data_IF_178840465364
#
_entry.id   IF_178840465364
#
_cell.length_a   1.000
_cell.length_b   1.000
_cell.length_c   1.000
_cell.angle_alpha   90.00
_cell.angle_beta   90.00
_cell.angle_gamma   90.00
#
_symmetry.space_group_name_H-M   'P 1'
#
loop_
_entity.id
_entity.type
_entity.pdbx_description
1 polymer ?
#
# COMPACT_ATOMS: atom_id res chain seq x y z
N UNK A 1 12.33 13.43 4.11
CA UNK A 1 11.84 13.41 5.27
C UNK A 1 12.80 14.22 6.04
N UNK A 2 13.08 14.23 6.72
CA UNK A 2 14.11 15.08 7.70
C UNK A 2 14.09 14.51 8.81
N UNK A 3 13.22 13.82 9.77
CA UNK A 3 12.84 13.22 10.71
C UNK A 3 12.73 11.76 10.61
N UNK A 4 13.24 10.98 10.15
CA UNK A 4 12.83 9.79 9.96
C UNK A 4 13.51 9.03 11.20
N UNK A 5 13.34 8.12 12.03
CA UNK A 5 13.84 7.34 13.46
C UNK A 5 15.03 6.69 11.98
N UNK A 6 15.99 6.28 12.82
CA UNK A 6 17.37 5.24 12.45
C UNK A 6 16.87 3.91 11.56
N UNK A 7 16.11 2.95 12.61
CA UNK A 7 15.27 2.07 12.26
C UNK A 7 14.21 1.90 11.10
N UNK A 8 13.93 3.37 10.14
CA UNK A 8 12.77 3.61 9.39
C UNK A 8 13.51 3.51 8.07
N UNK A 9 13.36 2.84 6.99
CA UNK A 9 13.66 3.01 5.61
C UNK A 9 12.62 4.18 4.98
N UNK A 10 12.25 4.61 4.30
CA UNK A 10 11.55 5.24 3.01
C UNK A 10 11.97 4.44 1.80
N UNK A 11 11.07 4.09 1.44
CA UNK A 11 10.69 3.53 -0.39
C UNK A 11 9.70 4.73 -0.53
N UNK A 12 10.06 5.36 -1.69
CA UNK A 12 9.00 6.47 -2.32
C UNK A 12 8.17 5.47 -3.71
N UNK A 13 6.65 5.52 -3.25
CA UNK A 13 6.40 4.92 -4.64
C UNK A 13 4.93 5.04 -4.45
N UNK A 14 4.20 4.81 -5.58
CA UNK A 14 2.60 4.18 -5.30
C UNK A 14 1.95 2.77 -5.10
N UNK A 15 1.05 3.10 -4.08
CA UNK A 15 0.48 1.82 -3.78
C UNK A 15 -0.37 0.82 -4.73
N UNK A 16 -0.68 1.98 -5.62
CA UNK A 16 -1.71 1.51 -6.90
C UNK A 16 -0.44 0.77 -7.86
N UNK A 17 0.97 0.91 -8.03
CA UNK A 17 1.64 0.46 -9.07
C UNK A 17 2.43 -0.86 -8.73
N UNK A 18 1.92 -2.14 -9.82
CA UNK A 18 3.04 -3.05 -9.16
C UNK A 18 4.56 -3.28 -9.07
N UNK A 19 4.61 -2.25 -9.95
CA UNK A 19 6.77 -2.65 -9.83
C UNK A 19 7.29 -1.63 -8.59
N UNK A 20 6.36 -1.03 -7.94
CA UNK A 20 6.65 -0.84 -6.45
C UNK A 20 6.91 -1.75 -5.53
N UNK A 21 5.74 -2.89 -5.49
CA UNK A 21 5.75 -3.75 -4.77
C UNK A 21 6.91 -4.73 -5.16
N UNK A 22 6.99 -4.91 -6.52
CA UNK A 22 7.89 -5.95 -6.79
C UNK A 22 8.94 -6.03 -6.40
N UNK A 23 9.68 -3.79 -6.58
CA UNK A 23 10.88 -3.99 -6.63
C UNK A 23 11.07 -3.95 -4.97
N UNK A 24 9.83 -3.12 -3.74
CA UNK A 24 10.11 -3.80 -2.54
C UNK A 24 10.33 -4.94 -1.70
N UNK A 25 9.39 -6.01 -2.15
CA UNK A 25 9.15 -7.42 -1.93
C UNK A 25 10.45 -8.03 -2.11
N UNK A 26 11.35 -7.46 -3.46
CA UNK A 26 12.53 -8.30 -3.87
C UNK A 26 13.72 -8.63 -2.58
N UNK A 27 13.28 -7.24 -1.51
CA UNK A 27 14.58 -7.18 -0.30
C UNK A 27 13.46 -7.12 0.88
N UNK A 28 12.68 -6.94 1.05
CA UNK A 28 12.04 -6.59 2.39
C UNK A 28 10.88 -8.60 2.66
N UNK A 29 11.01 -9.43 3.46
CA UNK A 29 9.72 -10.30 3.64
C UNK A 29 8.86 -9.73 5.16
N UNK A 30 8.03 -9.15 5.00
CA UNK A 30 7.20 -8.23 6.61
C UNK A 30 6.23 -9.17 6.64
N UNK A 31 6.40 -9.68 8.36
CA UNK A 31 5.44 -10.49 9.21
C UNK A 31 4.03 -9.78 9.35
N UNK A 32 4.34 -7.97 9.55
CA UNK A 32 3.29 -7.45 9.45
C UNK A 32 3.34 -6.12 8.63
N UNK A 33 1.97 -6.20 7.88
CA UNK A 33 1.67 -4.82 7.27
C UNK A 33 0.17 -4.03 7.72
N UNK A 34 0.65 -2.67 7.83
CA UNK A 34 0.04 -1.61 8.57
C UNK A 34 -0.31 -0.72 6.91
N UNK A 35 -1.54 -0.65 5.89
CA UNK A 35 -1.73 -0.22 5.18
C UNK A 35 -2.87 0.84 5.04
N UNK A 36 -2.06 1.91 5.12
CA UNK A 36 -2.53 3.24 5.54
C UNK A 36 -2.66 4.14 4.55
N UNK A 37 -2.24 3.51 3.58
CA UNK A 37 -2.10 4.59 1.99
C UNK A 37 -4.16 4.43 1.51
N UNK A 38 -4.52 5.88 1.64
CA UNK A 38 -5.90 5.89 1.23
C UNK A 38 -5.86 7.04 0.90
N UNK A 39 -6.89 7.20 -0.36
CA UNK A 39 -7.51 8.63 -0.54
C UNK A 39 -8.90 8.69 0.31
N UNK A 40 -8.67 9.76 1.26
CA UNK A 40 -9.77 10.05 2.54
C UNK A 40 -10.72 11.24 2.31
N UNK A 41 -10.98 11.52 1.03
CA UNK A 41 -11.74 12.83 1.08
C UNK A 41 -12.97 12.21 0.31
N UNK A 42 -14.39 12.25 0.94
CA UNK A 42 -15.63 11.69 0.81
C UNK A 42 -16.16 12.30 -0.36
N UNK A 43 -16.03 13.63 -0.79
CA UNK A 43 -16.22 14.65 -1.24
C UNK A 43 -15.68 14.52 -2.78
N UNK A 44 -14.44 13.53 -3.16
CA UNK A 44 -13.57 13.64 -3.65
C UNK A 44 -14.04 12.22 -4.73
N UNK A 45 -14.50 11.36 -3.88
CA UNK A 45 -14.91 10.30 -4.74
C UNK A 45 -15.83 10.34 -5.51
N UNK A 46 -16.56 11.60 -5.68
CA UNK A 46 -18.03 11.99 -6.31
C UNK A 46 -17.54 12.67 -7.47
N UNK A 47 -16.24 12.88 -7.08
CA UNK A 47 -15.67 14.23 -8.68
C UNK A 47 -14.90 13.24 -9.41
N UNK A 48 -13.88 12.37 -8.48
CA UNK A 48 -12.66 11.67 -8.71
C UNK A 48 -12.67 10.10 -8.54
N UNK A 49 -13.86 9.70 -8.95
CA UNK A 49 -14.38 7.96 -8.35
C UNK A 49 -13.33 7.02 -8.90
N UNK A 50 -12.64 6.93 -10.16
CA UNK A 50 -11.37 6.69 -10.64
C UNK A 50 -10.62 6.28 -10.08
N UNK A 51 -10.30 7.80 -9.89
CA UNK A 51 -8.47 7.99 -8.76
C UNK A 51 -8.89 7.50 -7.58
N UNK A 52 -10.22 7.62 -6.75
CA UNK A 52 -10.43 6.89 -5.22
C UNK A 52 -10.21 5.64 -5.38
N UNK A 53 -11.01 4.82 -6.49
CA UNK A 53 -11.28 3.46 -6.45
C UNK A 53 -9.22 3.11 -6.49
N UNK A 54 -8.59 3.45 -7.35
CA UNK A 54 -7.32 3.48 -7.91
C UNK A 54 -6.68 3.24 -6.08
N UNK A 55 -6.43 4.43 -6.02
CA UNK A 55 -5.67 4.18 -4.45
C UNK A 55 -6.33 3.35 -3.39
N UNK A 56 -7.62 3.52 -2.92
CA UNK A 56 -8.25 2.29 -2.16
C UNK A 56 -8.64 0.83 -2.59
N UNK A 57 -9.20 0.42 -3.63
CA UNK A 57 -9.38 -0.55 -3.99
C UNK A 57 -7.92 -1.45 -4.63
N UNK A 58 -7.36 -0.79 -5.86
CA UNK A 58 -6.25 -1.09 -6.72
C UNK A 58 -5.41 -1.29 -6.02
N UNK A 59 -5.09 -0.16 -5.18
CA UNK A 59 -3.46 0.03 -3.82
C UNK A 59 -4.22 -1.59 -3.01
N UNK A 60 -4.92 -1.67 -2.87
CA UNK A 60 -4.73 -2.62 -1.92
C UNK A 60 -4.86 -4.45 -2.29
N UNK A 61 -5.58 -4.07 -3.75
CA UNK A 61 -5.43 -5.61 -4.43
C UNK A 61 -3.83 -5.49 -5.15
N UNK A 62 -3.42 -4.50 -5.29
CA UNK A 62 -1.65 -4.62 -5.75
C UNK A 62 -0.86 -5.16 -4.76
N UNK A 63 -0.76 -4.94 -3.79
CA UNK A 63 -0.29 -5.21 -2.28
C UNK A 63 -0.74 -6.30 -2.77
N UNK A 64 -2.13 -7.07 -2.49
CA UNK A 64 -1.81 -8.33 -2.14
C UNK A 64 -1.56 -9.71 -3.72
N UNK A 65 -1.75 -9.21 -4.41
CA UNK A 65 -1.32 -9.92 -5.72
C UNK A 65 0.16 -9.67 -5.63
N UNK A 66 1.06 -9.09 -5.17
CA UNK A 66 2.95 -8.98 -5.13
C UNK A 66 2.87 -9.95 -4.34
N UNK A 67 2.38 -9.97 -2.78
CA UNK A 67 2.41 -11.24 -2.01
C UNK A 67 2.45 -12.36 -2.13
N UNK A 68 1.53 -12.67 -3.52
CA UNK A 68 1.04 -13.68 -4.04
C UNK A 68 2.42 -14.26 -5.02
N UNK A 69 2.98 -12.92 -6.08
CA UNK A 69 3.69 -13.17 -6.64
C UNK A 69 5.42 -13.94 -6.31
N UNK A 70 5.64 -13.00 -5.01
CA UNK A 70 6.89 -13.07 -3.97
C UNK A 70 6.47 -14.15 -3.47
N UNK A 71 5.45 -15.35 -2.93
CA UNK A 71 5.12 -16.29 -1.91
C UNK A 71 5.16 -15.85 -0.91
N UNK A 72 5.31 -14.71 -0.06
CA UNK A 72 5.04 -13.87 0.99
C UNK A 72 3.76 -14.01 1.67
N UNK A 73 3.88 -14.88 2.80
CA UNK A 73 2.08 -14.60 3.62
C UNK A 73 2.48 -14.04 5.29
N UNK A 74 2.32 -12.44 5.19
CA UNK A 74 2.23 -11.75 5.99
C UNK A 74 1.39 -12.42 7.64
N UNK A 75 1.80 -12.20 8.26
CA UNK A 75 1.25 -13.26 10.22
C UNK A 75 0.06 -12.31 9.78
N UNK A 76 -0.18 -10.62 9.49
CA UNK A 76 -1.00 -9.90 9.88
C UNK A 76 -1.10 -9.06 8.94
N UNK A 77 -1.71 -8.11 8.38
CA UNK A 77 -2.40 -7.34 7.88
C UNK A 77 -3.62 -6.58 7.70
N UNK A 78 -2.97 -5.01 8.74
CA UNK A 78 -4.20 -4.06 9.05
C UNK A 78 -4.77 -3.06 8.31
N UNK A 79 -5.62 -3.15 7.62
CA UNK A 79 -5.92 -2.01 6.83
C UNK A 79 -6.94 -0.49 7.28
N UNK A 80 -6.80 0.21 6.79
CA UNK A 80 -7.12 1.58 7.58
C UNK A 80 -8.72 1.92 6.57
N UNK A 81 -9.33 1.17 7.28
CA UNK A 81 -11.23 1.28 6.69
C UNK A 81 -12.11 2.69 7.47
N UNK A 82 -12.69 3.24 6.39
CA UNK A 82 -13.55 4.29 7.25
C UNK A 82 -15.24 3.87 6.68
N UNK A 83 -16.28 4.32 7.45
CA UNK A 83 -17.83 4.13 7.43
C UNK A 83 -18.00 5.36 6.55
#
# INVERSE_FOLDING_TARGET
PADLPAAAELVVGDVAVAEVWDGLLADVRPDLVIHLAAETGTAQSLSEATRHATANVVGTTAMTDAFTRHEILPGHIVLSSSR
#
